data_IF_669228872864
#
_entry.id   IF_669228872864
#
_cell.length_a   1.000
_cell.length_b   1.000
_cell.length_c   1.000
_cell.angle_alpha   90.00
_cell.angle_beta   90.00
_cell.angle_gamma   90.00
#
_symmetry.space_group_name_H-M   'P 1'
#
loop_
_entity.id
_entity.type
_entity.pdbx_description
1 polymer ?
#
# COMPACT_ATOMS: atom_id res chain seq x y z
N UNK A 1 -22.48 -27.72 30.17
CA UNK A 1 -22.89 -26.90 28.13
C UNK A 1 -22.75 -25.31 28.28
N UNK A 2 -21.78 -25.02 27.86
CA UNK A 2 -22.12 -23.48 28.11
C UNK A 2 -22.12 -22.95 26.20
N UNK A 3 -23.54 -22.37 26.20
CA UNK A 3 -23.95 -21.86 24.97
C UNK A 3 -22.54 -20.84 24.62
N UNK A 4 -22.18 -21.39 23.35
CA UNK A 4 -21.43 -19.82 22.41
C UNK A 4 -22.28 -19.25 21.69
N UNK A 5 -23.10 -18.31 22.25
CA UNK A 5 -23.50 -17.08 21.59
C UNK A 5 -22.39 -16.64 20.13
N UNK A 6 -22.88 -17.48 19.00
CA UNK A 6 -21.99 -16.46 18.17
C UNK A 6 -22.93 -15.33 17.44
N UNK A 7 -22.87 -14.75 17.47
CA UNK A 7 -23.14 -13.16 17.84
C UNK A 7 -22.69 -13.11 15.64
N UNK A 8 -24.13 -13.02 15.19
CA UNK A 8 -24.23 -12.92 13.63
C UNK A 8 -23.49 -11.63 13.37
N UNK A 9 -22.31 -11.19 13.25
CA UNK A 9 -21.93 -10.31 12.67
C UNK A 9 -22.81 -9.78 11.56
N UNK A 10 -23.52 -8.97 11.84
CA UNK A 10 -24.41 -8.21 10.78
C UNK A 10 -23.11 -7.62 9.53
N UNK A 11 -23.32 -8.37 8.59
CA UNK A 11 -22.84 -7.39 7.42
C UNK A 11 -23.90 -6.33 7.22
N UNK A 12 -22.67 -4.97 7.23
CA UNK A 12 -23.29 -3.45 6.97
C UNK A 12 -23.80 -3.72 5.25
N UNK A 13 -25.24 -2.95 4.94
CA UNK A 13 -25.46 -3.44 4.28
C UNK A 13 -25.32 -2.69 2.92
N UNK A 14 -24.38 -1.85 3.02
CA UNK A 14 -23.61 -1.03 2.77
C UNK A 14 -21.98 -1.29 1.98
N UNK A 15 -21.57 -2.48 2.67
CA UNK A 15 -19.95 -3.21 2.84
C UNK A 15 -20.46 -4.86 2.13
N UNK A 16 -20.29 -4.89 1.37
CA UNK A 16 -20.37 -6.14 0.32
C UNK A 16 -18.99 -7.23 1.35
N UNK A 17 -18.18 -7.26 2.06
CA UNK A 17 -17.01 -7.76 2.40
C UNK A 17 -17.04 -7.46 4.60
N UNK A 18 -16.34 -8.32 4.65
CA UNK A 18 -15.90 -8.12 6.23
C UNK A 18 -15.68 -7.31 6.78
N UNK A 19 -16.08 -6.67 7.96
CA UNK A 19 -15.15 -5.33 8.66
C UNK A 19 -13.53 -6.13 8.98
N UNK A 20 -12.64 -4.91 8.51
CA UNK A 20 -11.53 -5.17 9.63
C UNK A 20 -10.96 -4.05 10.26
N UNK A 21 -10.22 -4.78 11.53
CA UNK A 21 -9.97 -3.14 12.38
C UNK A 21 -8.42 -3.44 12.36
N UNK A 22 -7.74 -2.31 11.53
CA UNK A 22 -6.34 -2.29 11.58
C UNK A 22 -5.96 -2.16 12.90
N UNK A 23 -4.69 -2.34 12.89
CA UNK A 23 -3.61 -2.28 14.40
C UNK A 23 -3.38 -0.76 14.72
N UNK A 24 -3.75 0.59 13.73
CA UNK A 24 -3.60 1.81 13.67
C UNK A 24 -4.53 2.58 13.98
N UNK A 25 -5.78 1.90 14.44
CA UNK A 25 -7.15 2.51 14.83
C UNK A 25 -7.17 2.44 16.26
N UNK A 26 -6.41 2.00 16.89
CA UNK A 26 -5.77 1.85 18.39
C UNK A 26 -5.68 2.95 19.14
N UNK A 27 -4.81 4.17 18.19
CA UNK A 27 -4.39 5.35 18.37
C UNK A 27 -5.32 6.35 18.40
N UNK A 28 -5.08 7.42 18.72
CA UNK A 28 -5.84 8.84 18.82
C UNK A 28 -5.02 10.04 18.24
N UNK A 29 -6.20 11.18 17.75
CA UNK A 29 -5.30 12.52 17.54
C UNK A 29 -4.44 12.26 15.94
N UNK A 30 -3.14 12.88 16.08
CA UNK A 30 -2.59 12.76 15.33
C UNK A 30 -1.24 11.42 15.39
N UNK A 31 -1.36 11.13 16.22
CA UNK A 31 -0.46 10.22 15.81
C UNK A 31 -1.34 8.75 15.29
N UNK A 32 -2.53 9.00 15.27
CA UNK A 32 -2.99 7.97 14.43
C UNK A 32 -3.12 8.27 12.88
N UNK A 33 -3.21 9.52 12.46
CA UNK A 33 -2.95 10.10 11.11
C UNK A 33 -1.32 9.38 10.40
N UNK A 34 -0.30 9.44 11.42
CA UNK A 34 1.18 9.20 11.00
C UNK A 34 0.85 7.66 11.05
N UNK A 35 0.47 6.57 11.52
CA UNK A 35 0.50 5.76 11.57
C UNK A 35 -0.59 4.55 10.63
N UNK A 36 -1.67 5.63 10.35
CA UNK A 36 -2.16 5.22 9.09
C UNK A 36 -1.24 5.26 7.87
N UNK A 37 -0.36 6.77 7.61
CA UNK A 37 0.03 7.28 6.45
C UNK A 37 1.25 6.28 6.31
N UNK A 38 1.81 5.55 7.62
CA UNK A 38 2.62 4.95 7.29
C UNK A 38 2.86 3.54 6.84
N UNK A 39 0.96 2.53 7.90
CA UNK A 39 0.80 1.90 7.22
C UNK A 39 0.80 1.89 5.54
N UNK A 40 0.01 3.00 5.23
CA UNK A 40 -0.36 2.93 3.30
C UNK A 40 0.71 3.17 2.54
N UNK A 41 2.07 3.74 3.50
CA UNK A 41 3.49 3.77 2.67
C UNK A 41 4.42 2.48 2.26
N UNK A 42 4.24 1.65 3.97
CA UNK A 42 5.07 0.61 4.16
C UNK A 42 4.35 -0.84 3.82
N UNK A 43 4.32 -1.37 2.94
CA UNK A 43 3.94 -2.42 2.15
C UNK A 43 4.10 -4.09 3.27
N UNK A 44 5.15 -4.04 4.12
CA UNK A 44 5.37 -5.15 4.95
C UNK A 44 4.38 -5.16 6.41
N UNK A 45 4.87 -6.35 7.00
CA UNK A 45 4.15 -7.04 7.99
C UNK A 45 5.08 -7.43 8.59
N UNK A 46 5.64 -7.59 9.89
CA UNK A 46 6.82 -8.23 10.53
C UNK A 46 6.65 -9.89 10.25
N UNK A 47 4.94 -10.21 10.50
CA UNK A 47 4.58 -11.80 11.03
C UNK A 47 3.75 -12.21 10.07
N UNK A 48 3.50 -11.49 8.72
CA UNK A 48 2.30 -11.92 7.33
C UNK A 48 3.21 -12.77 6.33
N UNK A 49 4.50 -12.30 6.27
CA UNK A 49 5.17 -13.12 5.17
C UNK A 49 6.36 -13.96 5.65
N UNK A 50 6.65 -15.47 5.35
CA UNK A 50 7.95 -15.82 5.37
C UNK A 50 9.24 -14.91 5.21
N UNK A 51 9.70 -15.74 6.13
CA UNK A 51 10.97 -14.71 6.58
C UNK A 51 11.76 -14.28 5.11
N UNK A 52 11.59 -15.47 4.44
CA UNK A 52 12.99 -15.24 2.68
C UNK A 52 12.20 -14.69 1.98
N UNK A 53 10.93 -14.66 1.97
CA UNK A 53 9.91 -13.57 0.74
C UNK A 53 9.74 -12.01 1.36
N UNK A 54 10.00 -12.16 2.88
CA UNK A 54 10.29 -10.75 2.85
C UNK A 54 11.46 -10.25 2.72
N UNK A 55 12.55 -10.98 3.23
CA UNK A 55 13.83 -10.47 2.62
C UNK A 55 13.83 -10.57 1.15
N UNK A 56 13.73 -11.35 0.23
CA UNK A 56 13.81 -10.96 -0.82
C UNK A 56 13.05 -9.89 -1.33
N UNK A 57 11.77 -9.64 -1.01
CA UNK A 57 10.74 -7.93 -1.50
C UNK A 57 11.68 -6.70 -0.96
N UNK A 58 12.14 -7.06 -0.06
CA UNK A 58 13.01 -5.94 0.40
C UNK A 58 14.67 -5.55 -0.36
N UNK A 59 14.63 -6.68 -0.62
CA UNK A 59 16.00 -6.62 -1.61
C UNK A 59 16.09 -5.81 -2.93
N UNK A 60 14.47 -6.26 -3.63
CA UNK A 60 14.19 -6.19 -4.66
C UNK A 60 13.20 -4.75 -4.20
N UNK A 61 12.97 -4.09 -3.09
CA UNK A 61 12.67 -2.64 -2.73
C UNK A 61 14.19 -2.08 -3.29
N UNK A 62 15.27 -2.95 -2.52
CA UNK A 62 16.47 -1.94 -2.89
C UNK A 62 16.85 -2.04 -4.28
N UNK A 63 16.86 -2.89 -5.20
CA UNK A 63 17.17 -2.98 -6.42
C UNK A 63 16.28 -2.17 -7.37
N UNK A 64 15.03 -1.67 -6.97
CA UNK A 64 13.96 -0.65 -7.80
C UNK A 64 14.48 1.05 -7.40
N UNK A 65 15.41 0.57 -6.23
CA UNK A 65 15.54 2.43 -5.41
C UNK A 65 16.81 2.34 -6.34
N UNK A 66 17.98 1.60 -6.72
CA UNK A 66 18.72 1.44 -7.75
C UNK A 66 18.81 2.08 -9.05
N UNK A 67 18.20 1.44 -9.31
CA UNK A 67 17.60 1.61 -11.20
C UNK A 67 17.05 2.99 -11.03
N UNK A 68 16.08 3.78 -10.04
CA UNK A 68 15.70 5.49 -9.85
C UNK A 68 17.14 6.24 -9.67
N UNK A 69 17.97 5.89 -8.67
CA UNK A 69 19.00 6.84 -8.67
C UNK A 69 19.99 6.08 -10.09
N UNK A 70 20.47 5.26 -10.75
CA UNK A 70 20.55 5.37 -12.05
C UNK A 70 19.80 5.87 -13.06
N UNK A 71 18.42 6.21 -13.10
CA UNK A 71 17.87 7.29 -13.75
C UNK A 71 18.20 8.49 -13.82
N UNK A 72 17.93 8.95 -12.53
CA UNK A 72 18.31 10.65 -12.23
C UNK A 72 19.85 11.01 -12.44
N UNK A 73 20.64 9.86 -12.98
CA UNK A 73 21.83 10.45 -13.25
C UNK A 73 22.13 10.11 -15.14
N UNK A 74 20.80 9.92 -15.37
CA UNK A 74 21.20 9.50 -16.88
C UNK A 74 21.33 8.02 -17.16
N UNK A 75 22.03 7.31 -16.33
CA UNK A 75 22.66 5.78 -17.18
C UNK A 75 21.11 4.31 -17.68
N UNK A 76 19.79 4.75 -17.44
CA UNK A 76 19.24 4.31 -17.83
C UNK A 76 18.08 4.64 -17.91
N UNK A 77 17.82 4.42 -19.52
CA UNK A 77 16.59 5.09 -20.04
C UNK A 77 15.02 4.92 -19.47
N UNK A 78 13.93 5.69 -19.93
CA UNK A 78 12.70 5.65 -19.24
C UNK A 78 11.98 4.93 -19.43
N UNK A 79 11.82 3.98 -20.59
CA UNK A 79 10.98 2.31 -20.65
C UNK A 79 11.51 1.93 -19.79
N UNK A 80 12.70 2.23 -19.10
CA UNK A 80 13.69 0.95 -18.21
C UNK A 80 13.09 1.38 -16.38
N UNK A 81 12.94 3.13 -16.47
CA UNK A 81 12.30 3.85 -15.28
C UNK A 81 11.10 3.33 -15.12
N UNK A 82 10.15 3.14 -15.77
CA UNK A 82 9.01 2.81 -15.96
C UNK A 82 8.71 1.26 -16.00
N UNK A 83 9.31 0.19 -16.33
CA UNK A 83 9.74 -1.12 -15.86
C UNK A 83 9.57 -1.46 -14.34
N UNK A 84 10.55 -0.78 -14.13
CA UNK A 84 11.22 -0.75 -12.70
C UNK A 84 9.70 -0.22 -11.43
N UNK A 85 9.03 0.78 -11.65
CA UNK A 85 7.89 0.77 -11.26
C UNK A 85 7.13 0.22 -11.36
N UNK A 86 6.27 -0.23 -12.49
CA UNK A 86 5.48 -1.24 -12.56
C UNK A 86 5.90 -2.45 -12.00
N UNK A 87 7.10 -3.21 -12.03
CA UNK A 87 7.60 -3.88 -11.55
C UNK A 87 7.10 -4.12 -10.01
N UNK A 88 8.22 -3.09 -9.37
CA UNK A 88 7.51 -2.39 -7.54
C UNK A 88 5.92 -2.36 -7.43
N UNK A 89 5.55 -2.09 -8.22
CA UNK A 89 3.60 -1.87 -8.14
C UNK A 89 3.39 -3.25 -8.16
N UNK A 90 3.39 -4.34 -8.91
CA UNK A 90 3.15 -5.60 -8.75
C UNK A 90 3.26 -6.51 -7.55
N UNK A 91 4.83 -6.08 -7.67
CA UNK A 91 5.46 -6.85 -5.88
C UNK A 91 4.91 -6.52 -4.54
N UNK A 92 4.49 -5.41 -4.72
CA UNK A 92 3.47 -4.52 -3.71
C UNK A 92 2.04 -5.33 -3.60
N UNK A 93 1.78 -5.18 -4.66
CA UNK A 93 0.37 -5.91 -4.96
C UNK A 93 0.26 -7.12 -4.05
N UNK A 94 1.21 -8.40 -4.75
CA UNK A 94 1.22 -9.64 -3.90
C UNK A 94 1.74 -9.31 -2.46
N UNK A 95 2.83 -8.50 -1.78
CA UNK A 95 3.45 -8.10 -0.51
C UNK A 95 1.71 -7.78 0.15
N UNK A 96 1.12 -6.73 -0.18
CA UNK A 96 -0.61 -6.65 0.17
C UNK A 96 -1.62 -7.34 0.50
N UNK A 97 -1.58 -8.60 -0.41
CA UNK A 97 -2.23 -9.76 -0.42
C UNK A 97 -2.13 -10.59 0.29
N UNK A 98 -1.05 -10.83 0.92
CA UNK A 98 -1.05 -11.89 2.02
C UNK A 98 -0.43 -10.87 3.35
N UNK A 99 -0.12 -9.82 3.17
CA UNK A 99 -0.01 -8.91 4.76
C UNK A 99 -0.87 -7.72 5.00
N UNK A 100 -1.46 -7.32 4.35
CA UNK A 100 -2.53 -6.09 4.60
C UNK A 100 -3.67 -6.27 3.53
N UNK A 101 -4.35 -7.69 3.59
CA UNK A 101 -5.70 -7.66 2.39
C UNK A 101 -6.86 -7.00 2.94
N UNK A 102 -6.81 -5.70 3.51
CA UNK A 102 -7.76 -4.70 3.79
C UNK A 102 -7.94 -3.31 2.85
N UNK A 103 -8.47 -2.67 2.48
CA UNK A 103 -9.26 -1.38 2.09
C UNK A 103 -9.95 -0.51 2.89
N UNK A 104 -9.69 1.10 2.75
CA UNK A 104 -10.35 1.96 3.36
C UNK A 104 -12.04 1.71 2.56
N UNK A 105 -13.21 1.62 3.11
CA UNK A 105 -14.37 1.86 2.82
C UNK A 105 -15.09 3.05 3.21
N UNK A 106 -15.87 3.62 1.92
CA UNK A 106 -16.64 5.18 1.82
C UNK A 106 -15.62 5.79 2.07
N UNK A 107 -15.60 7.63 2.34
CA UNK A 107 -15.16 8.69 2.11
C UNK A 107 -13.60 8.58 2.29
N UNK A 108 -12.33 9.02 1.63
CA UNK A 108 -11.00 8.51 2.26
C UNK A 108 -11.05 9.33 3.86
N UNK A 109 -11.59 10.10 4.17
CA UNK A 109 -11.18 11.15 6.01
C UNK A 109 -12.21 9.78 7.03
N UNK A 110 -13.22 8.55 6.11
CA UNK A 110 -13.65 7.73 6.90
C UNK A 110 -12.77 6.95 8.17
N UNK A 111 -13.15 6.28 8.57
CA UNK A 111 -12.44 5.16 9.43
C UNK A 111 -12.69 3.68 9.48
N UNK A 112 -13.75 3.37 8.32
CA UNK A 112 -14.02 2.06 7.75
C UNK A 112 -13.75 1.59 7.09
N UNK A 113 -12.92 0.04 7.48
CA UNK A 113 -11.86 -1.03 6.38
C UNK A 113 -12.54 -1.96 6.21
N UNK A 114 -12.81 -2.48 5.53
CA UNK A 114 -13.22 -4.05 4.49
C UNK A 114 -12.09 -5.01 4.31
N UNK A 115 -12.93 -5.85 3.94
CA UNK A 115 -11.46 -7.13 3.44
C UNK A 115 -11.37 -7.04 1.81
N UNK A 116 -10.41 -6.63 1.55
CA UNK A 116 -10.03 -6.03 0.16
C UNK A 116 -9.74 -7.61 -1.02
N UNK A 117 -10.42 -7.52 -2.18
CA UNK A 117 -10.19 -9.06 -2.86
C UNK A 117 -9.13 -8.45 -3.73
N UNK A 118 -8.34 -8.69 -4.95
CA UNK A 118 -6.84 -8.55 -5.76
C UNK A 118 -7.47 -7.53 -6.65
N UNK A 119 -8.86 -7.31 -7.06
CA UNK A 119 -8.93 -6.11 -7.58
C UNK A 119 -9.11 -4.70 -6.71
N UNK A 120 -9.58 -5.21 -5.75
CA UNK A 120 -9.52 -4.05 -4.87
C UNK A 120 -8.18 -3.17 -4.41
N UNK A 121 -7.33 -4.43 -4.36
CA UNK A 121 -5.81 -4.04 -3.85
C UNK A 121 -4.74 -3.47 -5.16
N UNK A 122 -5.21 -3.99 -6.07
CA UNK A 122 -4.81 -3.81 -7.44
C UNK A 122 -4.81 -1.81 -7.75
N UNK A 123 -6.42 -1.89 -7.73
CA UNK A 123 -7.09 -0.66 -8.29
C UNK A 123 -5.94 0.85 -7.11
N UNK A 124 -6.30 0.23 -5.56
CA UNK A 124 -5.54 0.86 -4.38
C UNK A 124 -3.62 1.03 -4.83
N UNK A 125 -3.51 0.11 -4.81
CA UNK A 125 -1.74 0.01 -5.58
C UNK A 125 -1.55 1.05 -6.69
N UNK A 126 -2.28 0.71 -7.49
CA UNK A 126 -2.12 1.79 -8.78
C UNK A 126 -2.54 3.09 -8.78
N UNK A 127 -3.35 3.34 -7.95
CA UNK A 127 -3.60 4.81 -8.18
C UNK A 127 -2.87 5.45 -7.23
N UNK A 128 -2.43 4.55 -5.71
CA UNK A 128 -1.31 5.16 -4.75
C UNK A 128 -0.25 5.23 -5.52
N UNK A 129 0.54 4.75 -6.35
CA UNK A 129 1.51 4.49 -6.98
C UNK A 129 1.96 5.64 -7.94
N UNK A 130 0.67 5.53 -8.88
CA UNK A 130 0.49 6.75 -10.01
C UNK A 130 0.03 8.27 -9.53
N UNK A 131 0.09 8.66 -8.10
CA UNK A 131 -0.20 9.80 -7.01
C UNK A 131 1.13 10.30 -7.02
N UNK A 132 2.18 9.57 -6.20
CA UNK A 132 3.23 9.23 -5.92
C UNK A 132 4.23 9.87 -6.96
N UNK A 133 4.00 9.13 -8.56
CA UNK A 133 4.86 9.38 -9.18
C UNK A 133 4.29 10.68 -9.72
N UNK A 134 2.78 11.38 -9.89
CA UNK A 134 2.54 12.40 -10.39
C UNK A 134 3.51 13.73 -9.39
N UNK A 135 3.08 13.26 -8.11
CA UNK A 135 4.39 14.12 -7.20
C UNK A 135 5.24 14.43 -7.26
N UNK A 136 5.94 13.40 -7.42
CA UNK A 136 7.81 13.26 -7.50
C UNK A 136 7.83 13.95 -9.31
N UNK A 137 7.15 14.03 -10.40
CA UNK A 137 6.74 14.54 -11.59
C UNK A 137 6.61 16.10 -11.32
N UNK A 138 5.61 16.00 -10.50
CA UNK A 138 5.31 17.74 -10.22
C UNK A 138 6.61 18.11 -9.30
N UNK A 139 6.99 17.78 -8.59
CA UNK A 139 8.56 18.17 -7.52
C UNK A 139 9.36 18.59 -8.04
N UNK A 140 10.01 17.76 -9.62
CA UNK A 140 11.44 17.34 -10.50
C UNK A 140 10.94 19.00 -11.19
N UNK A 141 9.41 19.00 -12.04
CA UNK A 141 9.28 19.84 -12.35
C UNK A 141 9.65 21.50 -11.31
N UNK A 142 8.75 21.84 -10.41
CA UNK A 142 9.33 22.57 -9.54
C UNK A 142 10.29 23.39 -8.91
N UNK A 143 11.58 22.15 -8.96
CA UNK A 143 12.72 22.13 -8.56
C UNK A 143 13.81 22.64 -9.58
N UNK A 144 13.20 22.23 -10.71
CA UNK A 144 14.16 22.52 -12.07
C UNK A 144 13.55 22.48 -13.56
N UNK A 145 12.59 22.44 -13.47
CA UNK A 145 11.86 22.10 -15.20
C UNK A 145 11.33 23.70 -15.58
N UNK A 146 12.65 24.35 -15.09
CA UNK A 146 12.38 25.81 -15.74
C UNK A 146 13.60 26.50 -16.62
N UNK A 147 14.22 25.42 -16.82
CA UNK A 147 15.26 25.94 -17.71
C UNK A 147 15.12 24.79 -18.99
#
# INVERSE_FOLDING_TARGET
MMATTHAKQTLDPNCLTEPVMPPFLARTGWQRWIAEAWDHLWPWRRDALPQMWRWATMLFALWVTLAWLMGAVGRIASPWLIAWWVAWSAVELLVRLRSKPYVKDGPWWGSRFRRADWLDLLAYVGFKNLLIGAVLFWAVRWLGGTG
#
